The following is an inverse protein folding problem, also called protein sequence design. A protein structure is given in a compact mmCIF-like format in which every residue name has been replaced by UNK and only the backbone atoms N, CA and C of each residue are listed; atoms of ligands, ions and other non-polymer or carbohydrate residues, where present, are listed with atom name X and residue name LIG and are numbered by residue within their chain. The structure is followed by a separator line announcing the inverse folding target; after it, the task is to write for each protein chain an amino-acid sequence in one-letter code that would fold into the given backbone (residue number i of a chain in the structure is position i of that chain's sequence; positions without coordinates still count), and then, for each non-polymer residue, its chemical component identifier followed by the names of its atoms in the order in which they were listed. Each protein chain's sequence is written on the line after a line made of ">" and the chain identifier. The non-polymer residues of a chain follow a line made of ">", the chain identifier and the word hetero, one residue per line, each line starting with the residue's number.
data_IF_673439836079
#
_entry.id   IF_673439836079
#
_cell.length_a   1.000
_cell.length_b   1.000
_cell.length_c   1.000
_cell.angle_alpha   90.00
_cell.angle_beta   90.00
_cell.angle_gamma   90.00
#
_symmetry.space_group_name_H-M   'P 1'
#
loop_
_entity.id
_entity.type
_entity.pdbx_description
1 polymer ?
2 non-polymer ?
3 water ?
#
# COMPACT_ATOMS: atom_id res chain seq x y z
N UNK A 1 -18.14 -26.88 3.56
CA UNK A 1 -17.60 -25.76 4.37
C UNK A 1 -16.54 -26.27 5.33
N UNK A 2 -16.94 -26.53 6.58
CA UNK A 2 -16.01 -26.61 7.69
C UNK A 2 -15.31 -25.25 7.88
N UNK A 3 -14.09 -25.05 7.38
CA UNK A 3 -13.31 -23.87 7.75
C UNK A 3 -12.36 -23.35 6.67
N UNK A 4 -11.78 -22.20 6.97
CA UNK A 4 -10.76 -21.57 6.14
C UNK A 4 -9.82 -20.80 7.06
N UNK A 5 -8.52 -20.92 6.82
CA UNK A 5 -7.49 -20.40 7.69
C UNK A 5 -6.76 -19.24 7.02
N UNK A 6 -6.92 -18.08 7.61
CA UNK A 6 -6.36 -16.85 7.07
C UNK A 6 -5.14 -16.50 7.89
N UNK A 7 -3.96 -16.55 7.28
CA UNK A 7 -2.72 -16.07 7.89
C UNK A 7 -2.54 -14.64 7.46
N UNK A 8 -2.49 -13.73 8.42
CA UNK A 8 -2.55 -12.32 8.13
C UNK A 8 -1.37 -11.56 8.72
N UNK A 9 -0.73 -10.78 7.89
CA UNK A 9 0.22 -9.76 8.35
C UNK A 9 -0.53 -8.62 9.04
N UNK A 10 -1.73 -8.32 8.56
CA UNK A 10 -2.53 -7.23 9.06
C UNK A 10 -3.21 -7.63 10.37
N UNK A 11 -3.32 -6.67 11.28
CA UNK A 11 -3.85 -6.94 12.62
C UNK A 11 -5.26 -7.47 12.50
N UNK A 12 -5.58 -8.51 13.27
CA UNK A 12 -6.88 -9.14 13.18
C UNK A 12 -8.09 -8.18 13.23
N UNK A 13 -8.05 -7.15 14.06
CA UNK A 13 -9.22 -6.28 14.16
C UNK A 13 -9.54 -5.51 12.87
N UNK A 14 -8.54 -5.37 12.00
CA UNK A 14 -8.71 -4.68 10.74
C UNK A 14 -9.24 -5.57 9.62
N UNK A 15 -9.32 -6.88 9.87
CA UNK A 15 -9.88 -7.83 8.91
C UNK A 15 -11.07 -8.62 9.46
N UNK A 16 -11.24 -8.65 10.78
CA UNK A 16 -12.21 -9.55 11.39
C UNK A 16 -13.65 -9.25 10.97
N UNK A 17 -14.09 -7.99 10.88
CA UNK A 17 -15.49 -7.74 10.53
C UNK A 17 -15.98 -8.40 9.25
N UNK A 18 -15.21 -8.30 8.17
CA UNK A 18 -15.64 -8.92 6.91
C UNK A 18 -15.58 -10.44 6.99
N UNK A 19 -14.63 -10.97 7.76
CA UNK A 19 -14.51 -12.41 7.91
C UNK A 19 -15.67 -12.97 8.71
N UNK A 20 -16.12 -12.19 9.69
CA UNK A 20 -17.29 -12.55 10.50
C UNK A 20 -18.54 -12.56 9.61
N UNK A 21 -18.63 -11.61 8.68
CA UNK A 21 -19.76 -11.54 7.76
C UNK A 21 -19.74 -12.72 6.79
N UNK A 22 -18.55 -13.12 6.35
CA UNK A 22 -18.41 -14.27 5.48
C UNK A 22 -18.89 -15.53 6.19
N UNK A 23 -18.53 -15.64 7.47
CA UNK A 23 -18.93 -16.79 8.29
C UNK A 23 -20.45 -16.87 8.36
N UNK A 24 -21.07 -15.72 8.58
CA UNK A 24 -22.53 -15.63 8.70
C UNK A 24 -23.24 -16.00 7.40
N UNK A 25 -22.66 -15.61 6.27
CA UNK A 25 -23.29 -15.85 4.98
C UNK A 25 -23.14 -17.30 4.50
N UNK A 26 -22.00 -17.91 4.80
CA UNK A 26 -21.63 -19.20 4.21
C UNK A 26 -21.69 -20.37 5.19
N UNK A 27 -21.60 -20.08 6.48
CA UNK A 27 -21.38 -21.10 7.50
C UNK A 27 -19.95 -21.62 7.60
N UNK A 28 -19.04 -21.07 6.81
CA UNK A 28 -17.63 -21.47 6.86
C UNK A 28 -16.92 -20.76 8.01
N UNK A 29 -16.33 -21.52 8.92
CA UNK A 29 -15.57 -20.96 10.03
C UNK A 29 -14.29 -20.35 9.50
N UNK A 30 -14.05 -19.09 9.85
CA UNK A 30 -12.80 -18.43 9.48
C UNK A 30 -11.92 -18.35 10.71
N UNK A 31 -10.76 -18.97 10.61
CA UNK A 31 -9.73 -18.87 11.63
C UNK A 31 -8.71 -17.84 11.19
N UNK A 32 -8.39 -16.91 12.08
CA UNK A 32 -7.38 -15.91 11.81
C UNK A 32 -6.12 -16.24 12.59
N UNK A 33 -5.01 -16.39 11.87
CA UNK A 33 -3.69 -16.52 12.45
C UNK A 33 -2.94 -15.21 12.17
N UNK A 34 -2.55 -14.53 13.23
CA UNK A 34 -1.81 -13.28 13.11
C UNK A 34 -0.33 -13.63 12.92
N UNK A 35 0.06 -13.75 11.67
CA UNK A 35 1.43 -14.13 11.34
C UNK A 35 2.37 -12.94 11.45
N UNK A 36 1.78 -11.75 11.30
CA UNK A 36 2.49 -10.51 11.50
C UNK A 36 3.71 -10.51 10.58
N UNK A 37 4.89 -10.21 11.12
CA UNK A 37 6.11 -10.19 10.32
C UNK A 37 6.57 -11.63 10.08
N UNK A 38 5.90 -12.56 10.77
CA UNK A 38 5.79 -13.98 10.47
C UNK A 38 6.39 -14.25 9.14
N UNK A 39 5.63 -14.17 8.03
CA UNK A 39 4.41 -14.89 7.70
C UNK A 39 4.98 -15.93 6.73
N UNK A 40 5.86 -15.46 5.86
CA UNK A 40 6.52 -16.33 4.92
C UNK A 40 7.30 -17.45 5.63
N UNK A 41 8.06 -17.10 6.65
CA UNK A 41 8.82 -18.11 7.39
C UNK A 41 7.92 -19.14 8.01
N UNK A 42 6.82 -18.69 8.62
CA UNK A 42 5.92 -19.60 9.28
C UNK A 42 5.31 -20.58 8.29
N UNK A 43 4.83 -20.07 7.16
CA UNK A 43 4.19 -20.93 6.18
C UNK A 43 5.20 -21.89 5.55
N UNK A 44 6.42 -21.40 5.31
CA UNK A 44 7.47 -22.21 4.71
C UNK A 44 7.87 -23.34 5.66
N UNK A 45 7.98 -23.01 6.94
CA UNK A 45 8.40 -23.98 7.95
C UNK A 45 7.34 -25.03 8.17
N UNK A 46 6.09 -24.62 8.05
CA UNK A 46 4.97 -25.52 8.22
C UNK A 46 4.91 -26.47 7.02
N UNK A 47 5.40 -26.00 5.88
CA UNK A 47 5.60 -26.84 4.71
C UNK A 47 4.33 -27.46 4.16
N UNK A 48 4.45 -28.71 3.73
CA UNK A 48 3.32 -29.45 3.18
C UNK A 48 2.17 -29.59 4.18
N UNK A 49 2.49 -29.54 5.46
CA UNK A 49 1.50 -29.69 6.53
C UNK A 49 0.82 -28.37 6.92
N UNK A 50 1.15 -27.26 6.27
CA UNK A 50 0.62 -25.98 6.72
C UNK A 50 -0.89 -25.91 6.51
N UNK A 51 -1.63 -25.52 7.54
CA UNK A 51 -3.08 -25.31 7.39
C UNK A 51 -3.43 -23.98 6.70
N UNK A 52 -2.44 -23.15 6.37
CA UNK A 52 -2.74 -21.86 5.76
C UNK A 52 -3.51 -22.02 4.45
N UNK A 53 -4.58 -21.24 4.32
CA UNK A 53 -5.40 -21.23 3.12
C UNK A 53 -5.24 -19.92 2.39
N UNK A 54 -5.48 -18.82 3.10
CA UNK A 54 -5.38 -17.49 2.53
C UNK A 54 -4.27 -16.75 3.27
N UNK A 55 -3.35 -16.19 2.51
CA UNK A 55 -2.29 -15.35 3.03
C UNK A 55 -2.65 -13.92 2.70
N UNK A 56 -2.84 -13.14 3.73
CA UNK A 56 -3.28 -11.77 3.59
C UNK A 56 -2.17 -10.86 4.04
N UNK A 57 -1.73 -9.97 3.15
CA UNK A 57 -0.67 -9.10 3.50
C UNK A 57 -0.81 -7.75 2.85
N UNK A 58 0.16 -6.89 3.11
CA UNK A 58 0.09 -5.50 2.74
C UNK A 58 1.39 -5.14 2.08
N UNK A 59 1.27 -4.40 0.98
CA UNK A 59 2.37 -3.87 0.18
C UNK A 59 2.84 -4.89 -0.84
N UNK A 60 3.02 -4.43 -2.07
CA UNK A 60 3.46 -5.30 -3.12
C UNK A 60 4.78 -6.03 -2.77
N UNK A 61 5.65 -5.40 -1.99
CA UNK A 61 6.88 -6.06 -1.57
C UNK A 61 6.61 -7.32 -0.74
N UNK A 62 5.59 -7.29 0.10
CA UNK A 62 5.27 -8.47 0.90
C UNK A 62 4.56 -9.52 0.07
N UNK A 63 3.75 -9.08 -0.89
CA UNK A 63 3.12 -10.00 -1.82
C UNK A 63 4.21 -10.72 -2.62
N UNK A 64 5.20 -9.97 -3.09
CA UNK A 64 6.29 -10.56 -3.86
C UNK A 64 7.12 -11.52 -2.99
N UNK A 65 7.31 -11.22 -1.71
CA UNK A 65 8.03 -12.15 -0.83
C UNK A 65 7.34 -13.50 -0.79
N UNK A 66 6.02 -13.48 -0.73
CA UNK A 66 5.23 -14.71 -0.71
C UNK A 66 5.37 -15.46 -2.03
N UNK A 67 5.20 -14.76 -3.15
CA UNK A 67 5.28 -15.40 -4.46
C UNK A 67 6.66 -15.95 -4.69
N UNK A 68 7.68 -15.19 -4.34
CA UNK A 68 9.06 -15.59 -4.58
C UNK A 68 9.58 -16.67 -3.61
N UNK A 69 8.79 -16.95 -2.57
CA UNK A 69 9.06 -18.09 -1.68
C UNK A 69 8.27 -19.34 -2.09
N UNK A 70 7.67 -19.30 -3.28
CA UNK A 70 6.93 -20.43 -3.82
C UNK A 70 5.78 -20.82 -2.89
N UNK A 71 5.07 -19.83 -2.37
CA UNK A 71 3.98 -20.07 -1.42
C UNK A 71 2.61 -19.83 -2.01
N UNK A 72 2.55 -19.39 -3.25
CA UNK A 72 1.30 -19.08 -3.92
C UNK A 72 0.88 -20.22 -4.83
N UNK A 73 -0.42 -20.37 -5.01
CA UNK A 73 -0.91 -21.11 -6.16
C UNK A 73 -1.72 -20.21 -7.07
N UNK A 74 -1.76 -20.59 -8.33
CA UNK A 74 -2.47 -19.85 -9.35
C UNK A 74 -3.94 -20.16 -9.25
N UNK A 75 -4.74 -19.10 -9.36
CA UNK A 75 -6.18 -19.19 -9.18
C UNK A 75 -6.84 -18.63 -10.43
N UNK A 76 -7.71 -19.43 -11.03
CA UNK A 76 -8.53 -18.99 -12.15
C UNK A 76 -9.94 -18.72 -11.63
N UNK A 77 -10.32 -17.45 -11.59
CA UNK A 77 -11.61 -17.02 -11.09
C UNK A 77 -12.17 -15.85 -11.89
N UNK A 78 -13.35 -16.05 -12.49
CA UNK A 78 -14.03 -14.96 -13.20
C UNK A 78 -14.45 -13.85 -12.25
N UNK A 79 -14.74 -14.19 -11.01
CA UNK A 79 -15.16 -13.21 -10.01
C UNK A 79 -13.99 -12.29 -9.68
N UNK A 80 -12.83 -12.85 -9.42
CA UNK A 80 -11.66 -12.02 -9.11
C UNK A 80 -11.30 -11.14 -10.29
N UNK A 81 -11.36 -11.71 -11.50
CA UNK A 81 -11.11 -10.95 -12.72
C UNK A 81 -12.09 -9.79 -12.86
N UNK A 82 -13.37 -10.01 -12.61
CA UNK A 82 -14.36 -8.97 -12.79
C UNK A 82 -14.26 -7.89 -11.71
N UNK A 83 -14.00 -8.29 -10.47
CA UNK A 83 -14.06 -7.38 -9.34
C UNK A 83 -12.80 -6.55 -9.19
N UNK A 84 -11.65 -7.11 -9.52
CA UNK A 84 -10.39 -6.43 -9.29
C UNK A 84 -9.85 -5.92 -10.59
N UNK A 85 -9.64 -4.61 -10.71
CA UNK A 85 -9.01 -4.08 -11.93
C UNK A 85 -7.67 -4.78 -12.20
N UNK A 86 -7.32 -4.99 -13.46
CA UNK A 86 -6.14 -5.77 -13.81
C UNK A 86 -4.85 -5.22 -13.21
N UNK A 87 -4.76 -3.91 -13.07
CA UNK A 87 -3.55 -3.33 -12.49
C UNK A 87 -3.30 -3.74 -11.04
N UNK A 88 -4.36 -4.18 -10.35
CA UNK A 88 -4.26 -4.57 -8.94
C UNK A 88 -4.35 -6.06 -8.70
N UNK A 89 -4.11 -6.85 -9.73
CA UNK A 89 -3.93 -8.28 -9.57
C UNK A 89 -2.87 -8.81 -10.51
N UNK A 90 -2.39 -10.00 -10.23
CA UNK A 90 -1.33 -10.61 -10.99
C UNK A 90 -1.87 -11.11 -12.33
N UNK A 91 -1.24 -10.73 -13.44
CA UNK A 91 -1.59 -11.33 -14.73
C UNK A 91 -1.32 -12.84 -14.71
N UNK A 92 -0.39 -13.26 -13.84
CA UNK A 92 0.02 -14.65 -13.70
C UNK A 92 -0.77 -15.38 -12.59
N UNK A 93 -1.81 -14.72 -12.07
CA UNK A 93 -2.87 -15.36 -11.27
C UNK A 93 -2.46 -15.84 -9.89
N UNK A 94 -1.38 -15.32 -9.34
CA UNK A 94 -0.87 -15.79 -8.04
C UNK A 94 -1.15 -14.86 -6.88
N UNK A 95 -1.57 -13.62 -7.16
CA UNK A 95 -1.93 -12.68 -6.09
C UNK A 95 -3.01 -11.72 -6.55
N UNK A 96 -3.73 -11.17 -5.57
CA UNK A 96 -4.92 -10.39 -5.83
C UNK A 96 -5.04 -9.25 -4.85
N UNK A 97 -5.06 -8.03 -5.36
CA UNK A 97 -5.23 -6.86 -4.51
C UNK A 97 -6.66 -6.75 -4.03
N UNK A 98 -6.85 -6.30 -2.79
CA UNK A 98 -8.17 -6.07 -2.22
C UNK A 98 -8.40 -4.61 -1.83
N UNK A 99 -7.34 -3.89 -1.51
CA UNK A 99 -7.47 -2.45 -1.29
C UNK A 99 -6.24 -1.78 -1.84
N UNK A 100 -6.34 -0.48 -2.03
CA UNK A 100 -5.17 0.31 -2.38
C UNK A 100 -4.91 1.42 -1.38
N UNK A 101 -3.66 1.82 -1.33
CA UNK A 101 -3.22 2.93 -0.54
C UNK A 101 -2.51 3.88 -1.49
N UNK A 102 -2.80 5.17 -1.34
CA UNK A 102 -2.17 6.20 -2.16
C UNK A 102 -0.94 6.75 -1.45
N UNK A 103 0.17 6.92 -2.17
CA UNK A 103 1.33 7.59 -1.62
C UNK A 103 1.22 9.05 -2.02
N UNK A 104 0.95 9.88 -1.03
CA UNK A 104 0.57 11.26 -1.25
C UNK A 104 1.67 12.18 -0.75
N UNK A 105 1.47 13.47 -0.99
CA UNK A 105 2.36 14.50 -0.49
C UNK A 105 1.59 15.30 0.55
N UNK A 106 2.08 15.31 1.77
CA UNK A 106 1.54 16.13 2.83
C UNK A 106 2.24 17.47 2.80
N UNK A 107 1.48 18.53 3.03
CA UNK A 107 2.07 19.85 3.14
C UNK A 107 1.65 20.52 4.41
N UNK A 108 2.46 21.47 4.86
CA UNK A 108 2.09 22.32 5.97
C UNK A 108 0.85 23.09 5.61
N UNK A 109 -0.20 22.96 6.42
CA UNK A 109 -1.45 23.70 6.21
C UNK A 109 -1.21 25.21 6.11
N UNK A 110 -0.43 25.74 7.04
CA UNK A 110 -0.26 27.19 7.14
C UNK A 110 0.84 27.72 6.25
N UNK A 111 1.92 26.96 6.12
CA UNK A 111 3.11 27.45 5.41
C UNK A 111 3.11 27.15 3.91
N UNK A 112 2.28 26.21 3.48
CA UNK A 112 2.20 25.83 2.07
C UNK A 112 0.77 25.85 1.56
N UNK A 113 -0.16 25.27 2.31
CA UNK A 113 -1.52 25.09 1.86
C UNK A 113 -1.58 23.96 0.86
N UNK A 114 -2.65 23.94 0.09
CA UNK A 114 -2.86 22.93 -0.94
C UNK A 114 -1.87 23.13 -2.09
N UNK A 115 -1.35 22.02 -2.60
CA UNK A 115 -0.46 22.06 -3.74
C UNK A 115 -1.24 22.45 -4.98
N UNK A 116 -0.58 23.13 -5.92
CA UNK A 116 -1.25 23.49 -7.18
C UNK A 116 -1.63 22.24 -7.96
N UNK A 117 -2.74 22.30 -8.69
CA UNK A 117 -3.11 21.22 -9.58
C UNK A 117 -2.00 21.01 -10.60
N UNK A 118 -1.64 19.76 -10.86
CA UNK A 118 -0.53 19.43 -11.73
C UNK A 118 0.75 19.03 -11.00
N UNK A 119 0.76 19.20 -9.68
CA UNK A 119 1.95 18.91 -8.89
C UNK A 119 2.27 17.43 -8.92
N UNK A 120 3.53 17.11 -9.18
CA UNK A 120 4.02 15.76 -9.37
C UNK A 120 5.01 15.46 -8.27
N UNK A 121 5.18 14.19 -7.96
CA UNK A 121 6.33 13.76 -7.14
C UNK A 121 7.61 14.41 -7.63
N UNK A 122 7.78 14.44 -8.94
CA UNK A 122 8.98 14.98 -9.55
C UNK A 122 9.28 16.41 -9.13
N UNK A 123 8.26 17.18 -8.80
CA UNK A 123 8.47 18.56 -8.43
C UNK A 123 9.21 18.71 -7.12
N UNK A 124 9.13 17.71 -6.26
CA UNK A 124 9.87 17.76 -5.00
C UNK A 124 11.40 17.69 -5.16
N UNK A 125 11.88 17.39 -6.36
CA UNK A 125 13.33 17.39 -6.64
C UNK A 125 13.82 18.73 -7.16
N UNK A 126 12.92 19.69 -7.33
CA UNK A 126 13.27 21.01 -7.85
C UNK A 126 13.98 21.83 -6.77
N UNK A 127 14.92 22.68 -7.17
CA UNK A 127 15.77 23.39 -6.19
C UNK A 127 15.02 24.29 -5.23
N UNK A 128 13.85 24.79 -5.59
CA UNK A 128 13.05 25.66 -4.73
C UNK A 128 12.56 25.00 -3.43
N UNK A 129 12.60 23.67 -3.38
CA UNK A 129 12.17 22.92 -2.21
C UNK A 129 13.31 22.52 -1.32
N UNK A 130 14.50 23.08 -1.56
CA UNK A 130 15.67 22.72 -0.77
C UNK A 130 15.41 22.98 0.69
N UNK A 131 15.69 21.97 1.52
CA UNK A 131 15.59 22.09 2.96
C UNK A 131 14.19 21.92 3.51
N UNK A 132 13.21 21.59 2.65
CA UNK A 132 11.80 21.65 3.04
C UNK A 132 11.09 20.31 2.97
N UNK A 133 11.79 19.25 2.57
CA UNK A 133 11.13 17.97 2.33
C UNK A 133 11.56 16.91 3.35
N UNK A 134 10.59 16.19 3.91
CA UNK A 134 10.85 15.05 4.78
C UNK A 134 10.35 13.77 4.14
N UNK A 135 11.21 12.77 4.08
CA UNK A 135 10.84 11.45 3.64
C UNK A 135 11.55 10.41 4.51
N UNK A 136 10.85 9.33 4.79
CA UNK A 136 11.44 8.19 5.48
C UNK A 136 12.47 7.53 4.56
N UNK A 137 13.17 6.54 5.11
CA UNK A 137 14.23 5.86 4.39
C UNK A 137 13.79 5.55 2.97
N UNK A 138 14.67 5.83 2.03
CA UNK A 138 14.41 5.49 0.65
C UNK A 138 14.34 4.00 0.37
N UNK A 139 14.85 3.18 1.29
CA UNK A 139 14.80 1.72 1.18
C UNK A 139 13.49 1.13 1.68
N UNK A 140 12.67 1.95 2.35
CA UNK A 140 11.37 1.49 2.79
C UNK A 140 10.51 1.18 1.59
N UNK A 141 9.73 0.10 1.70
CA UNK A 141 8.98 -0.43 0.57
C UNK A 141 8.01 0.58 -0.01
N UNK A 142 7.43 1.44 0.82
CA UNK A 142 6.51 2.43 0.30
C UNK A 142 7.23 3.32 -0.71
N UNK A 143 8.45 3.70 -0.38
CA UNK A 143 9.23 4.53 -1.29
C UNK A 143 9.79 3.75 -2.47
N UNK A 144 10.33 2.57 -2.24
CA UNK A 144 10.92 1.79 -3.32
C UNK A 144 9.87 1.53 -4.39
N UNK A 145 8.65 1.21 -3.97
CA UNK A 145 7.57 0.93 -4.88
C UNK A 145 7.23 2.15 -5.73
N UNK A 146 7.23 3.32 -5.10
CA UNK A 146 7.01 4.57 -5.81
C UNK A 146 8.10 4.77 -6.85
N UNK A 147 9.34 4.55 -6.45
CA UNK A 147 10.46 4.77 -7.35
C UNK A 147 10.45 3.75 -8.48
N UNK A 148 9.97 2.54 -8.19
CA UNK A 148 9.84 1.50 -9.20
C UNK A 148 8.84 1.90 -10.27
N UNK A 149 7.75 2.54 -9.85
CA UNK A 149 6.77 3.04 -10.79
C UNK A 149 7.41 4.12 -11.65
N UNK A 150 8.21 4.97 -11.03
CA UNK A 150 8.89 6.03 -11.76
C UNK A 150 9.87 5.45 -12.78
N UNK A 151 10.56 4.36 -12.46
CA UNK A 151 11.43 3.70 -13.42
C UNK A 151 10.61 3.23 -14.60
N UNK A 152 9.44 2.64 -14.36
CA UNK A 152 8.58 2.20 -15.45
C UNK A 152 8.23 3.36 -16.36
N UNK A 153 7.86 4.50 -15.77
CA UNK A 153 7.39 5.65 -16.55
C UNK A 153 8.50 6.43 -17.23
N UNK A 154 9.63 6.57 -16.54
CA UNK A 154 10.70 7.49 -16.95
C UNK A 154 12.06 6.89 -17.25
N UNK A 155 12.29 5.65 -16.84
CA UNK A 155 13.57 5.00 -16.99
C UNK A 155 14.48 5.27 -15.83
N UNK A 156 15.60 4.56 -15.78
CA UNK A 156 16.48 4.63 -14.62
C UNK A 156 17.20 5.97 -14.51
N UNK A 157 17.61 6.54 -15.64
CA UNK A 157 18.40 7.78 -15.61
C UNK A 157 17.59 8.93 -15.02
N UNK A 158 16.37 9.11 -15.51
CA UNK A 158 15.50 10.18 -15.03
C UNK A 158 15.09 9.94 -13.59
N UNK A 159 14.84 8.69 -13.24
CA UNK A 159 14.51 8.38 -11.86
C UNK A 159 15.70 8.63 -10.93
N UNK A 160 16.90 8.27 -11.36
CA UNK A 160 18.09 8.55 -10.59
C UNK A 160 18.26 10.05 -10.34
N UNK A 161 18.06 10.85 -11.39
CA UNK A 161 18.19 12.29 -11.25
C UNK A 161 17.14 12.82 -10.28
N UNK A 162 15.93 12.26 -10.35
CA UNK A 162 14.89 12.62 -9.39
C UNK A 162 15.33 12.32 -7.96
N UNK A 163 15.86 11.12 -7.74
CA UNK A 163 16.27 10.73 -6.40
C UNK A 163 17.40 11.61 -5.88
N UNK A 164 18.30 12.01 -6.77
CA UNK A 164 19.39 12.90 -6.38
C UNK A 164 18.86 14.25 -5.96
N UNK A 165 17.89 14.79 -6.71
CA UNK A 165 17.28 16.07 -6.38
C UNK A 165 16.47 16.01 -5.11
N UNK A 166 15.71 14.93 -4.96
CA UNK A 166 14.90 14.75 -3.76
C UNK A 166 15.82 14.67 -2.54
N UNK A 167 16.86 13.86 -2.63
CA UNK A 167 17.85 13.75 -1.56
C UNK A 167 18.40 15.11 -1.21
N UNK A 168 18.73 15.89 -2.25
CA UNK A 168 19.34 17.20 -2.05
C UNK A 168 18.41 18.16 -1.29
N UNK A 169 17.10 17.91 -1.36
CA UNK A 169 16.11 18.77 -0.75
C UNK A 169 15.63 18.33 0.61
N UNK A 170 16.17 17.25 1.15
CA UNK A 170 15.70 16.76 2.43
C UNK A 170 16.12 17.69 3.56
N UNK A 171 15.19 17.91 4.50
CA UNK A 171 15.40 18.78 5.64
C UNK A 171 16.21 18.09 6.72
N UNK A 172 16.18 16.76 6.71
CA UNK A 172 16.90 15.95 7.67
C UNK A 172 17.18 14.57 7.10
N UNK A 173 18.08 13.86 7.75
CA UNK A 173 18.35 12.47 7.43
C UNK A 173 17.05 11.66 7.51
N UNK A 174 16.75 10.88 6.48
CA UNK A 174 15.57 10.01 6.54
C UNK A 174 15.53 9.23 7.84
N UNK A 175 14.41 9.34 8.53
CA UNK A 175 14.25 8.76 9.83
C UNK A 175 12.77 8.57 10.12
N UNK A 176 12.45 7.53 10.87
CA UNK A 176 11.09 7.25 11.26
C UNK A 176 10.21 6.78 10.14
N UNK A 177 8.92 6.71 10.41
CA UNK A 177 7.92 6.29 9.45
C UNK A 177 7.21 7.47 8.81
N UNK A 178 6.14 7.15 8.09
CA UNK A 178 5.39 8.18 7.39
C UNK A 178 4.76 9.19 8.34
N UNK A 179 4.21 8.71 9.46
CA UNK A 179 3.59 9.61 10.42
C UNK A 179 4.62 10.58 11.00
N UNK A 180 5.84 10.11 11.21
CA UNK A 180 6.90 10.95 11.79
C UNK A 180 7.21 12.14 10.90
N UNK A 181 7.10 11.95 9.59
CA UNK A 181 7.31 13.06 8.67
C UNK A 181 6.22 14.10 8.81
N UNK A 182 5.00 13.67 9.08
CA UNK A 182 3.92 14.63 9.31
C UNK A 182 4.08 15.32 10.65
N UNK A 183 4.54 14.59 11.67
CA UNK A 183 4.92 15.23 12.92
C UNK A 183 5.96 16.32 12.67
N UNK A 184 6.93 16.04 11.80
CA UNK A 184 7.94 17.03 11.44
C UNK A 184 7.33 18.24 10.74
N UNK A 185 6.34 18.04 9.87
CA UNK A 185 5.59 19.16 9.32
C UNK A 185 4.94 19.99 10.45
N UNK A 186 4.26 19.32 11.36
CA UNK A 186 3.60 19.99 12.48
C UNK A 186 4.59 20.83 13.27
N UNK A 187 5.79 20.31 13.48
CA UNK A 187 6.82 20.95 14.29
C UNK A 187 7.66 21.97 13.51
N UNK A 188 7.38 22.11 12.22
CA UNK A 188 8.01 23.13 11.40
C UNK A 188 9.39 22.76 10.88
N UNK A 189 9.77 21.49 11.02
CA UNK A 189 11.03 20.97 10.52
C UNK A 189 11.03 20.92 8.99
N UNK A 190 9.88 20.58 8.43
CA UNK A 190 9.72 20.58 7.00
C UNK A 190 8.33 21.03 6.62
N UNK A 191 8.12 21.28 5.33
CA UNK A 191 6.87 21.78 4.82
C UNK A 191 6.18 20.78 3.88
N UNK A 192 6.91 19.77 3.44
CA UNK A 192 6.41 18.75 2.53
C UNK A 192 6.90 17.40 3.00
N UNK A 193 6.04 16.39 2.93
CA UNK A 193 6.49 15.02 3.13
C UNK A 193 5.80 14.10 2.14
N UNK A 194 6.41 12.94 1.94
CA UNK A 194 5.77 11.87 1.23
C UNK A 194 5.27 10.86 2.26
N UNK A 195 4.06 10.37 2.07
CA UNK A 195 3.54 9.38 3.00
C UNK A 195 2.24 8.79 2.52
N UNK A 196 1.80 7.69 3.12
CA UNK A 196 0.59 7.04 2.65
C UNK A 196 -0.65 7.76 3.14
N UNK A 197 -1.67 7.77 2.30
CA UNK A 197 -2.94 8.44 2.54
C UNK A 197 -3.62 7.97 3.83
N UNK A 198 -3.61 6.67 4.06
CA UNK A 198 -4.38 6.11 5.18
C UNK A 198 -3.86 6.61 6.51
N UNK A 199 -2.59 7.04 6.57
CA UNK A 199 -2.05 7.55 7.82
C UNK A 199 -2.74 8.82 8.28
N UNK A 200 -3.27 9.58 7.34
CA UNK A 200 -4.02 10.79 7.68
C UNK A 200 -5.19 10.39 8.56
N UNK A 201 -5.91 9.35 8.15
CA UNK A 201 -7.00 8.82 8.95
C UNK A 201 -6.55 8.25 10.29
N UNK A 202 -5.47 7.49 10.28
CA UNK A 202 -4.96 6.87 11.50
C UNK A 202 -4.54 7.92 12.52
N UNK A 203 -3.91 8.99 12.04
CA UNK A 203 -3.51 10.08 12.92
C UNK A 203 -4.70 10.81 13.50
N UNK A 204 -5.71 11.06 12.68
CA UNK A 204 -6.91 11.74 13.18
C UNK A 204 -7.64 10.92 14.22
N UNK A 205 -7.49 9.60 14.14
CA UNK A 205 -8.12 8.66 15.08
C UNK A 205 -7.38 8.58 16.42
N UNK A 206 -6.20 9.20 16.50
CA UNK A 206 -5.35 9.11 17.68
C UNK A 206 -5.28 10.46 18.37
N UNK A 207 -5.49 10.47 19.69
CA UNK A 207 -5.60 11.71 20.45
C UNK A 207 -4.34 12.58 20.36
N UNK A 208 -3.17 11.93 20.38
CA UNK A 208 -1.91 12.64 20.28
C UNK A 208 -1.62 13.10 18.86
N UNK A 209 -1.80 12.20 17.90
CA UNK A 209 -1.37 12.45 16.52
C UNK A 209 -2.35 13.25 15.70
N UNK A 210 -3.56 13.47 16.19
CA UNK A 210 -4.54 14.23 15.43
C UNK A 210 -4.03 15.63 15.15
N UNK A 211 -3.27 16.21 16.07
CA UNK A 211 -2.70 17.54 15.84
C UNK A 211 -1.67 17.55 14.71
N UNK A 212 -1.04 16.41 14.46
CA UNK A 212 -0.11 16.31 13.34
C UNK A 212 -0.90 16.40 12.05
N UNK A 213 -1.97 15.62 11.93
CA UNK A 213 -2.80 15.63 10.75
C UNK A 213 -3.44 17.01 10.55
N UNK A 214 -3.88 17.64 11.64
CA UNK A 214 -4.54 18.94 11.56
C UNK A 214 -3.61 20.03 11.05
N UNK A 215 -2.31 19.84 11.23
CA UNK A 215 -1.30 20.80 10.75
C UNK A 215 -0.87 20.53 9.31
N UNK A 216 -1.45 19.52 8.68
CA UNK A 216 -1.08 19.13 7.34
C UNK A 216 -2.27 19.03 6.40
N UNK A 217 -1.99 19.18 5.11
CA UNK A 217 -2.98 18.96 4.07
C UNK A 217 -2.52 17.75 3.26
N UNK A 218 -3.46 16.87 2.96
CA UNK A 218 -3.21 15.75 2.08
C UNK A 218 -3.38 16.17 0.63
N UNK A 219 -2.35 15.89 -0.17
CA UNK A 219 -2.36 16.26 -1.58
C UNK A 219 -2.11 15.02 -2.42
N UNK A 220 -2.99 14.80 -3.39
CA UNK A 220 -2.86 13.68 -4.29
C UNK A 220 -2.14 14.17 -5.54
N UNK A 221 -0.91 13.70 -5.77
CA UNK A 221 -0.16 14.15 -6.95
C UNK A 221 -0.98 14.00 -8.22
N UNK A 222 -0.86 14.99 -9.09
CA UNK A 222 -1.74 15.15 -10.23
C UNK A 222 -0.93 15.48 -11.49
N UNK A 223 0.27 14.95 -11.57
CA UNK A 223 1.03 14.99 -12.79
C UNK A 223 0.54 13.96 -13.80
N UNK A 224 1.37 13.73 -14.80
CA UNK A 224 1.08 12.87 -15.93
C UNK A 224 0.52 11.50 -15.54
N UNK A 225 1.13 10.91 -14.53
CA UNK A 225 0.80 9.57 -14.10
C UNK A 225 0.06 9.54 -12.79
N UNK A 226 -0.39 10.70 -12.34
CA UNK A 226 -1.27 10.80 -11.19
C UNK A 226 -0.65 10.31 -9.91
N UNK A 227 -1.50 9.73 -9.06
CA UNK A 227 -1.11 9.30 -7.74
C UNK A 227 -0.74 7.83 -7.73
N UNK A 228 0.42 7.54 -7.15
CA UNK A 228 0.92 6.19 -6.98
C UNK A 228 0.03 5.44 -5.99
N UNK A 229 -0.36 4.23 -6.38
CA UNK A 229 -1.06 3.31 -5.49
C UNK A 229 -0.26 2.05 -5.25
N UNK A 230 -0.28 1.62 -4.00
CA UNK A 230 0.21 0.31 -3.61
C UNK A 230 -1.02 -0.46 -3.11
N UNK A 231 -0.85 -1.73 -2.74
CA UNK A 231 -1.99 -2.58 -2.45
C UNK A 231 -1.85 -3.31 -1.14
N UNK A 232 -2.99 -3.72 -0.60
CA UNK A 232 -3.03 -4.89 0.27
C UNK A 232 -3.66 -5.97 -0.57
N UNK A 233 -3.39 -7.21 -0.23
CA UNK A 233 -3.96 -8.28 -1.03
C UNK A 233 -3.86 -9.64 -0.41
N UNK A 234 -4.09 -10.64 -1.24
CA UNK A 234 -4.20 -12.01 -0.80
C UNK A 234 -3.60 -12.96 -1.80
N UNK A 235 -3.20 -14.10 -1.30
CA UNK A 235 -2.62 -15.19 -2.05
C UNK A 235 -3.25 -16.44 -1.46
N UNK A 236 -3.56 -17.41 -2.32
CA UNK A 236 -3.98 -18.71 -1.85
C UNK A 236 -2.72 -19.54 -1.65
N UNK A 237 -2.53 -20.06 -0.45
CA UNK A 237 -1.32 -20.79 -0.12
C UNK A 237 -1.14 -22.05 -0.97
N UNK A 238 0.10 -22.35 -1.28
CA UNK A 238 0.46 -23.52 -2.09
C UNK A 238 -0.21 -24.79 -1.61
N UNK A 239 -0.20 -25.03 -0.31
CA UNK A 239 -0.70 -26.28 0.26
C UNK A 239 -2.05 -26.14 0.95
N UNK A 240 -2.80 -25.11 0.57
CA UNK A 240 -4.13 -24.86 1.11
C UNK A 240 -4.95 -26.14 1.29
N UNK A 241 -5.25 -26.52 2.52
CA UNK A 241 -6.14 -27.68 2.75
C UNK A 241 -7.63 -27.41 2.47
N UNK A 242 -8.05 -26.15 2.44
CA UNK A 242 -9.45 -25.78 2.23
C UNK A 242 -9.52 -24.86 1.03
N UNK A 243 -9.02 -25.33 -0.11
CA UNK A 243 -8.85 -24.48 -1.28
C UNK A 243 -10.17 -23.90 -1.78
N UNK A 244 -11.21 -24.71 -1.83
CA UNK A 244 -12.48 -24.21 -2.33
C UNK A 244 -13.02 -23.08 -1.45
N UNK A 245 -12.93 -23.27 -0.13
CA UNK A 245 -13.37 -22.26 0.83
C UNK A 245 -12.51 -21.01 0.73
N UNK A 246 -11.23 -21.22 0.48
CA UNK A 246 -10.25 -20.13 0.37
C UNK A 246 -10.59 -19.26 -0.82
N UNK A 247 -10.88 -19.90 -1.94
CA UNK A 247 -11.20 -19.16 -3.15
C UNK A 247 -12.52 -18.44 -2.94
N UNK A 248 -13.50 -19.11 -2.34
CA UNK A 248 -14.77 -18.47 -1.99
C UNK A 248 -14.55 -17.22 -1.16
N UNK A 249 -13.66 -17.31 -0.18
CA UNK A 249 -13.39 -16.19 0.71
C UNK A 249 -12.77 -15.02 -0.02
N UNK A 250 -11.74 -15.25 -0.83
CA UNK A 250 -11.13 -14.12 -1.53
C UNK A 250 -12.02 -13.54 -2.61
N UNK A 251 -12.85 -14.37 -3.25
CA UNK A 251 -13.88 -13.87 -4.15
C UNK A 251 -14.85 -12.95 -3.39
N UNK A 252 -15.26 -13.39 -2.21
CA UNK A 252 -16.12 -12.58 -1.36
C UNK A 252 -15.45 -11.25 -0.97
N UNK A 253 -14.18 -11.32 -0.58
CA UNK A 253 -13.46 -10.13 -0.16
C UNK A 253 -13.28 -9.13 -1.30
N UNK A 254 -13.26 -9.63 -2.53
CA UNK A 254 -13.12 -8.79 -3.72
C UNK A 254 -14.42 -8.10 -4.14
N UNK A 255 -15.53 -8.52 -3.55
CA UNK A 255 -16.85 -8.08 -3.99
C UNK A 255 -17.54 -7.07 -3.11
N UNK A 256 -18.76 -6.74 -3.50
CA UNK A 256 -19.49 -5.61 -2.91
C UNK A 256 -19.94 -5.80 -1.46
N UNK A 257 -19.97 -7.04 -0.98
CA UNK A 257 -20.33 -7.29 0.41
C UNK A 257 -19.20 -6.97 1.41
N UNK A 258 -17.97 -6.86 0.92
CA UNK A 258 -16.81 -6.71 1.79
C UNK A 258 -15.92 -5.51 1.45
N UNK A 259 -15.94 -5.07 0.20
CA UNK A 259 -14.94 -4.12 -0.27
C UNK A 259 -15.02 -2.77 0.45
N UNK A 260 -16.21 -2.22 0.56
CA UNK A 260 -16.37 -0.93 1.22
C UNK A 260 -15.94 -0.98 2.66
N UNK A 261 -16.37 -2.05 3.33
CA UNK A 261 -16.12 -2.22 4.75
C UNK A 261 -14.63 -2.36 5.02
N UNK A 262 -13.98 -3.21 4.25
CA UNK A 262 -12.56 -3.48 4.44
C UNK A 262 -11.75 -2.22 4.22
N UNK A 263 -12.00 -1.54 3.11
CA UNK A 263 -11.29 -0.29 2.86
C UNK A 263 -11.57 0.73 3.94
N UNK A 264 -12.83 0.85 4.34
CA UNK A 264 -13.18 1.83 5.35
C UNK A 264 -12.45 1.61 6.68
N UNK A 265 -12.39 0.37 7.14
CA UNK A 265 -11.73 0.06 8.39
C UNK A 265 -10.27 0.45 8.41
N UNK A 266 -9.67 0.43 7.22
CA UNK A 266 -8.25 0.68 7.09
C UNK A 266 -7.93 2.04 6.50
N UNK A 267 -8.94 2.88 6.30
CA UNK A 267 -8.79 4.18 5.67
C UNK A 267 -8.09 4.06 4.30
N UNK A 268 -8.36 2.96 3.60
CA UNK A 268 -7.83 2.69 2.28
C UNK A 268 -8.92 2.85 1.23
N UNK A 269 -8.58 2.57 -0.02
CA UNK A 269 -9.54 2.61 -1.11
C UNK A 269 -9.89 1.19 -1.49
N UNK A 270 -11.16 0.94 -1.79
CA UNK A 270 -11.51 -0.35 -2.40
C UNK A 270 -10.84 -0.52 -3.75
N UNK A 271 -10.49 -1.75 -4.12
CA UNK A 271 -10.08 -2.00 -5.50
C UNK A 271 -11.26 -2.06 -6.46
N UNK A 272 -12.41 -2.46 -5.98
CA UNK A 272 -13.53 -2.75 -6.87
C UNK A 272 -14.15 -1.44 -7.32
N UNK A 273 -14.20 -1.25 -8.63
CA UNK A 273 -14.79 -0.04 -9.20
C UNK A 273 -16.27 0.04 -8.83
N UNK A 274 -16.73 1.24 -8.49
CA UNK A 274 -18.11 1.45 -8.10
C UNK A 274 -18.33 1.39 -6.60
N UNK A 275 -17.36 0.89 -5.85
CA UNK A 275 -17.47 0.90 -4.40
C UNK A 275 -16.91 2.19 -3.86
N UNK A 276 -17.68 2.87 -3.03
CA UNK A 276 -17.24 4.16 -2.51
C UNK A 276 -16.23 3.98 -1.38
N UNK A 277 -15.24 4.87 -1.31
CA UNK A 277 -14.45 4.99 -0.08
C UNK A 277 -15.33 5.51 1.05
N UNK A 278 -14.85 5.43 2.28
CA UNK A 278 -15.58 5.94 3.43
C UNK A 278 -15.75 7.43 3.29
N UNK A 279 -16.68 8.01 4.07
CA UNK A 279 -16.87 9.45 4.04
C UNK A 279 -15.57 10.18 4.34
N UNK A 280 -14.80 9.69 5.30
CA UNK A 280 -13.55 10.39 5.65
C UNK A 280 -12.57 10.36 4.50
N UNK A 281 -12.40 9.19 3.89
CA UNK A 281 -11.44 9.03 2.82
C UNK A 281 -11.87 9.86 1.60
N UNK A 282 -13.14 9.77 1.23
CA UNK A 282 -13.68 10.57 0.13
C UNK A 282 -13.46 12.06 0.35
N UNK A 283 -13.59 12.49 1.60
CA UNK A 283 -13.45 13.88 1.94
C UNK A 283 -12.08 14.44 1.67
N UNK A 284 -11.07 13.58 1.59
CA UNK A 284 -9.72 14.05 1.30
C UNK A 284 -9.58 14.53 -0.14
N UNK A 285 -10.46 14.04 -1.00
CA UNK A 285 -10.57 14.52 -2.36
C UNK A 285 -10.51 13.38 -3.36
N UNK A 286 -10.96 13.65 -4.57
CA UNK A 286 -10.86 12.71 -5.66
C UNK A 286 -9.67 13.12 -6.52
N UNK A 287 -9.14 12.14 -7.24
CA UNK A 287 -7.86 12.28 -7.91
C UNK A 287 -7.68 11.21 -8.96
N UNK A 288 -6.66 11.37 -9.79
CA UNK A 288 -6.31 10.40 -10.79
C UNK A 288 -5.27 9.43 -10.22
N UNK A 289 -5.60 8.15 -10.24
CA UNK A 289 -4.64 7.12 -9.85
C UNK A 289 -3.83 6.70 -11.06
N UNK A 290 -2.57 6.39 -10.80
CA UNK A 290 -1.71 5.78 -11.80
C UNK A 290 -2.34 4.49 -12.28
N UNK A 291 -2.31 4.26 -13.59
CA UNK A 291 -2.86 3.04 -14.17
C UNK A 291 -1.81 1.94 -14.28
N UNK A 292 -0.59 2.20 -13.83
CA UNK A 292 0.49 1.22 -13.94
C UNK A 292 0.08 -0.09 -13.24
N UNK A 293 0.45 -1.21 -13.84
CA UNK A 293 0.21 -2.49 -13.21
C UNK A 293 1.15 -2.66 -12.05
N UNK A 294 0.61 -3.16 -10.95
CA UNK A 294 1.45 -3.40 -9.80
C UNK A 294 2.52 -4.45 -10.07
N UNK A 295 2.25 -5.36 -11.00
CA UNK A 295 3.28 -6.32 -11.36
C UNK A 295 4.46 -5.66 -12.08
N UNK A 296 4.23 -4.53 -12.74
CA UNK A 296 5.32 -3.76 -13.34
C UNK A 296 6.11 -2.97 -12.31
N UNK A 297 5.44 -2.54 -11.25
CA UNK A 297 6.17 -2.03 -10.09
C UNK A 297 7.05 -3.14 -9.51
N UNK A 298 6.49 -4.32 -9.30
CA UNK A 298 7.26 -5.43 -8.77
C UNK A 298 8.48 -5.72 -9.64
N UNK A 299 8.27 -5.66 -10.95
CA UNK A 299 9.32 -5.91 -11.92
C UNK A 299 10.51 -4.96 -11.75
N UNK A 300 10.21 -3.71 -11.41
CA UNK A 300 11.23 -2.67 -11.26
C UNK A 300 11.69 -2.45 -9.84
N UNK A 301 11.17 -3.23 -8.90
CA UNK A 301 11.47 -3.04 -7.49
C UNK A 301 12.96 -3.17 -7.20
N UNK A 302 13.58 -4.23 -7.72
CA UNK A 302 15.02 -4.45 -7.52
C UNK A 302 15.84 -3.29 -8.08
N UNK A 303 15.47 -2.80 -9.27
CA UNK A 303 16.19 -1.69 -9.90
C UNK A 303 16.09 -0.44 -9.05
N UNK A 304 14.91 -0.25 -8.45
CA UNK A 304 14.69 0.92 -7.62
C UNK A 304 15.53 0.82 -6.34
N UNK A 305 15.57 -0.36 -5.71
CA UNK A 305 16.45 -0.58 -4.56
C UNK A 305 17.90 -0.26 -4.91
N UNK A 306 18.32 -0.69 -6.10
CA UNK A 306 19.68 -0.45 -6.59
C UNK A 306 19.93 1.05 -6.73
N UNK A 307 18.96 1.79 -7.24
CA UNK A 307 19.11 3.22 -7.44
C UNK A 307 19.18 3.97 -6.12
N UNK A 308 18.40 3.53 -5.13
CA UNK A 308 18.42 4.14 -3.82
C UNK A 308 19.81 4.00 -3.19
N UNK A 309 20.41 2.82 -3.36
CA UNK A 309 21.75 2.57 -2.85
C UNK A 309 22.78 3.38 -3.64
N UNK A 310 22.60 3.46 -4.96
CA UNK A 310 23.53 4.20 -5.81
C UNK A 310 23.66 5.66 -5.39
N UNK A 311 22.52 6.29 -5.10
CA UNK A 311 22.51 7.70 -4.74
C UNK A 311 22.75 7.93 -3.24
N UNK A 312 22.88 6.84 -2.49
CA UNK A 312 23.03 6.88 -1.03
C UNK A 312 21.98 7.81 -0.43
N UNK A 313 20.73 7.48 -0.75
CA UNK A 313 19.61 8.35 -0.43
C UNK A 313 19.51 8.71 1.04
N UNK A 314 19.80 7.74 1.91
CA UNK A 314 19.68 7.94 3.35
C UNK A 314 20.90 8.55 3.99
N UNK A 315 22.00 8.68 3.25
CA UNK A 315 23.21 9.31 3.77
C UNK A 315 23.03 10.82 3.75
N UNK A 316 23.20 11.43 4.92
CA UNK A 316 22.98 12.85 5.11
C UNK A 316 24.31 13.52 5.48
X LIG B 1 1.68 1.50 6.75
#
# INVERSE_FOLDING_TARGET
>A
ANEVNVYSYRQPYLIEPMLKNFEKDTGIKVNIIFADKGLVDRVKQEGELSPADVLLTVDISRVMEIVNADLAQKIDSKVLEKNIPAQFRDSNDQWFGLTTRARVIYTSKDRVGKLPAGFDYLDLAKPEYKGKVCVRSGKNSYNVSLFAAMIEHYGIEKTKAFLEGLKANLARKPQGGDRDQVKAIKEGICDYSIGNSYYYGKMLDDEKQKSWAEAAIINFPSGEHGTHKNISGVVIAKHSPNKANAVKLIEYLSGEKAQGLYAELNHEYPVKEGIEPSAIVKGWGTFKSDTIKLEDIAKNYEAALKLVDEVKFDDFSEKK
>B hetero
1 FE FE
#
